data_IF_537665329638
#
_entry.id   IF_537665329638
#
_cell.length_a   1.000
_cell.length_b   1.000
_cell.length_c   1.000
_cell.angle_alpha   90.00
_cell.angle_beta   90.00
_cell.angle_gamma   90.00
#
_symmetry.space_group_name_H-M   'P 1'
#
loop_
_entity.id
_entity.type
_entity.pdbx_description
1 polymer ?
#
# COMPACT_ATOMS: atom_id res chain seq x y z
N UNK A 1 11.99 31.77 0.15
CA UNK A 1 12.46 30.97 -0.77
C UNK A 1 11.02 29.95 -1.62
N UNK A 2 10.60 30.26 -2.46
CA UNK A 2 9.09 28.91 -2.54
C UNK A 2 9.49 27.75 -2.53
N UNK A 3 8.62 26.65 -1.93
CA UNK A 3 9.23 25.35 -1.51
C UNK A 3 9.50 24.71 -3.06
N UNK A 4 10.27 23.65 -3.26
CA UNK A 4 10.72 23.25 -4.58
C UNK A 4 9.37 22.52 -5.18
N UNK A 5 8.88 22.61 -6.22
CA UNK A 5 8.10 22.06 -7.28
C UNK A 5 8.32 20.53 -7.49
N UNK A 6 7.84 19.42 -6.62
CA UNK A 6 8.00 17.85 -7.54
C UNK A 6 7.87 18.17 -8.94
N UNK A 7 8.35 16.81 -9.69
CA UNK A 7 8.50 17.07 -11.29
C UNK A 7 7.77 15.68 -11.23
N UNK A 8 6.76 16.55 -12.18
CA UNK A 8 5.47 14.73 -12.73
C UNK A 8 6.64 13.77 -13.61
N UNK A 9 6.87 12.83 -13.19
CA UNK A 9 7.10 11.36 -14.28
C UNK A 9 5.97 10.40 -14.63
N UNK A 10 5.79 10.23 -16.06
CA UNK A 10 4.85 10.00 -16.48
C UNK A 10 5.79 8.64 -17.17
N UNK A 11 5.36 6.95 -16.66
CA UNK A 11 6.40 5.98 -17.05
C UNK A 11 5.33 5.25 -18.15
N UNK A 12 5.46 5.08 -19.33
CA UNK A 12 4.44 4.11 -20.04
C UNK A 12 5.41 3.52 -21.04
N UNK A 13 4.79 2.37 -21.74
CA UNK A 13 5.43 1.37 -22.89
C UNK A 13 4.73 1.20 -23.57
N UNK A 14 3.80 0.61 -24.04
CA UNK A 14 2.48 0.41 -25.23
C UNK A 14 1.16 0.20 -25.05
N UNK A 15 0.93 1.26 -24.19
CA UNK A 15 -0.66 1.56 -23.96
C UNK A 15 -0.68 2.45 -23.78
N UNK A 16 -1.12 3.37 -25.48
CA UNK A 16 -1.32 4.37 -25.87
C UNK A 16 -2.98 4.91 -24.95
N UNK A 17 -3.96 4.48 -24.94
CA UNK A 17 -5.14 4.42 -24.44
C UNK A 17 -5.13 4.88 -22.44
N UNK A 18 -4.03 3.89 -21.96
CA UNK A 18 -3.86 4.25 -20.31
C UNK A 18 -2.84 5.60 -20.48
N UNK A 19 -2.03 5.58 -21.28
CA UNK A 19 -1.57 6.92 -21.34
C UNK A 19 -2.13 8.32 -21.42
N UNK A 20 -2.95 8.09 -22.41
CA UNK A 20 -3.89 9.38 -22.78
C UNK A 20 -4.96 9.43 -21.58
N UNK A 21 -5.38 8.51 -20.91
CA UNK A 21 -6.41 8.39 -19.70
C UNK A 21 -5.55 9.26 -18.47
N UNK A 22 -4.28 8.92 -17.53
CA UNK A 22 -3.33 8.79 -16.85
C UNK A 22 -3.19 10.71 -17.61
N UNK A 23 -2.49 11.47 -18.49
CA UNK A 23 -2.38 12.75 -18.89
C UNK A 23 -4.05 13.36 -18.78
N UNK A 24 -5.26 13.08 -19.59
CA UNK A 24 -6.10 13.43 -19.30
C UNK A 24 -6.29 14.33 -18.02
N UNK A 25 -6.37 13.14 -16.94
CA UNK A 25 -6.46 13.35 -15.39
C UNK A 25 -5.41 14.51 -14.72
N UNK A 26 -4.35 14.38 -15.87
CA UNK A 26 -3.17 15.35 -15.09
C UNK A 26 -4.02 16.89 -15.29
N UNK A 27 -4.40 16.93 -16.48
CA UNK A 27 -4.81 18.18 -17.00
C UNK A 27 -6.53 18.65 -16.13
N UNK A 28 -6.58 17.94 -15.20
CA UNK A 28 -8.12 18.20 -14.52
C UNK A 28 -7.30 18.59 -12.86
N UNK A 29 -6.06 18.31 -12.79
CA UNK A 29 -5.73 18.50 -11.68
C UNK A 29 -5.31 20.36 -11.18
N UNK A 30 -4.90 20.10 -9.74
CA UNK A 30 -4.88 21.62 -9.03
C UNK A 30 -3.67 21.43 -8.70
N UNK A 31 -3.21 22.85 -9.55
CA UNK A 31 -1.29 22.95 -8.99
C UNK A 31 -1.17 24.48 -8.35
N UNK A 32 -0.06 24.51 -7.69
CA UNK A 32 0.29 26.18 -7.32
C UNK A 32 0.73 26.92 -8.65
N UNK A 33 0.71 28.16 -8.58
CA UNK A 33 1.84 28.88 -9.31
C UNK A 33 2.82 28.42 -9.58
N UNK A 34 3.63 28.59 -10.41
CA UNK A 34 4.75 27.77 -10.97
C UNK A 34 5.47 26.90 -12.10
N UNK A 35 6.01 26.61 -12.49
CA UNK A 35 6.77 25.71 -13.37
C UNK A 35 6.47 24.57 -12.58
N UNK A 36 5.12 23.91 -13.56
CA UNK A 36 4.82 22.31 -12.80
C UNK A 36 5.72 21.34 -14.17
N UNK A 37 6.75 20.95 -13.80
CA UNK A 37 7.63 20.12 -14.60
C UNK A 37 6.62 18.84 -14.89
N UNK A 38 6.74 18.35 -15.99
CA UNK A 38 6.07 16.81 -16.78
C UNK A 38 7.14 16.21 -17.42
N UNK A 39 7.73 15.09 -17.15
CA UNK A 39 8.39 14.26 -18.06
C UNK A 39 7.42 12.82 -18.45
N UNK A 40 7.99 12.83 -19.61
CA UNK A 40 6.92 11.50 -20.22
C UNK A 40 8.14 10.67 -20.78
N UNK A 41 8.43 9.51 -19.80
CA UNK A 41 9.36 8.79 -20.23
C UNK A 41 8.69 7.15 -20.38
N UNK A 42 8.87 6.93 -21.76
CA UNK A 42 8.47 5.82 -22.67
C UNK A 42 9.24 4.75 -22.92
N UNK A 43 9.17 3.67 -22.44
CA UNK A 43 10.20 2.57 -22.89
C UNK A 43 9.96 1.88 -24.12
N UNK A 44 10.93 1.15 -24.84
CA UNK A 44 10.42 1.22 -26.16
C UNK A 44 9.64 -0.46 -26.40
N UNK A 45 8.82 -0.40 -26.65
CA UNK A 45 8.06 -1.23 -27.60
C UNK A 45 8.02 -1.36 -28.71
N UNK A 46 8.41 -0.57 -29.75
CA UNK A 46 8.31 -0.82 -31.22
C UNK A 46 7.59 -0.14 -31.59
N UNK A 47 6.42 -0.20 -30.52
CA UNK A 47 5.17 0.44 -30.96
C UNK A 47 5.30 2.00 -30.74
N UNK A 48 5.03 3.04 -32.02
CA UNK A 48 4.85 4.38 -32.12
C UNK A 48 3.50 5.41 -31.37
N UNK A 49 2.73 4.59 -31.22
CA UNK A 49 1.59 5.06 -30.43
C UNK A 49 1.56 6.05 -29.32
N UNK A 50 1.99 5.19 -28.20
CA UNK A 50 2.32 5.98 -27.20
C UNK A 50 3.39 7.23 -27.49
N UNK A 51 4.72 7.11 -28.13
CA UNK A 51 5.28 8.45 -28.79
C UNK A 51 4.19 9.58 -29.35
N UNK A 52 3.49 9.26 -30.12
CA UNK A 52 2.57 9.90 -30.85
C UNK A 52 1.67 10.61 -29.67
N UNK A 53 1.51 9.79 -28.86
CA UNK A 53 0.18 10.64 -27.76
C UNK A 53 0.97 11.38 -26.77
N UNK A 54 2.21 11.29 -26.43
CA UNK A 54 3.20 11.89 -25.24
C UNK A 54 3.59 13.29 -26.19
N UNK A 55 3.68 13.45 -27.65
CA UNK A 55 4.14 14.27 -28.79
C UNK A 55 2.48 15.15 -28.45
N UNK A 56 1.64 14.77 -29.23
CA UNK A 56 0.33 15.88 -28.77
C UNK A 56 0.23 16.49 -27.93
N UNK A 57 0.18 15.63 -26.68
CA UNK A 57 -0.52 16.05 -25.35
C UNK A 57 0.06 17.59 -24.97
N UNK A 58 -0.63 18.54 -25.04
CA UNK A 58 -0.62 19.92 -24.90
C UNK A 58 -0.45 19.78 -22.92
N UNK A 59 0.48 20.77 -22.48
CA UNK A 59 0.75 20.76 -21.35
C UNK A 59 0.86 22.15 -20.94
N UNK A 60 -0.04 22.65 -20.08
CA UNK A 60 -0.30 24.35 -20.18
C UNK A 60 0.53 25.19 -18.68
N UNK A 61 0.86 23.80 -17.99
CA UNK A 61 1.36 24.62 -16.53
C UNK A 61 2.98 23.82 -16.19
N UNK A 62 3.78 23.83 -17.36
CA UNK A 62 5.03 23.94 -17.60
C UNK A 62 5.71 23.60 -18.25
N UNK A 63 7.09 23.08 -18.28
CA UNK A 63 8.21 22.54 -19.03
C UNK A 63 7.16 20.92 -19.16
N UNK A 64 7.36 20.72 -20.40
CA UNK A 64 6.93 19.41 -21.15
C UNK A 64 8.17 18.48 -21.58
N UNK A 65 8.80 17.35 -20.74
CA UNK A 65 9.78 16.81 -21.61
C UNK A 65 9.74 15.26 -22.07
N UNK A 66 9.83 15.10 -23.48
CA UNK A 66 9.95 13.42 -23.52
C UNK A 66 11.15 12.79 -23.67
N UNK A 67 11.31 11.64 -23.15
CA UNK A 67 12.49 10.58 -22.78
C UNK A 67 11.76 9.53 -23.16
N UNK A 68 12.21 9.31 -25.05
CA UNK A 68 11.66 7.77 -25.72
C UNK A 68 12.83 7.04 -25.68
N UNK A 69 12.60 6.10 -24.73
CA UNK A 69 14.15 5.13 -25.00
C UNK A 69 14.67 4.15 -26.23
N UNK A 70 15.76 4.31 -26.65
CA UNK A 70 16.25 3.78 -28.06
C UNK A 70 16.28 2.45 -28.11
N UNK A 71 16.57 1.91 -26.75
CA UNK A 71 16.40 0.48 -26.55
C UNK A 71 15.13 -0.39 -25.41
N UNK A 72 14.88 -1.51 -25.50
CA UNK A 72 13.79 -1.82 -24.56
C UNK A 72 14.74 -2.01 -23.03
N UNK A 73 14.64 -0.45 -22.19
CA UNK A 73 15.33 -1.14 -20.92
C UNK A 73 14.80 -1.95 -20.07
N UNK A 74 13.06 -2.80 -19.83
CA UNK A 74 12.34 -3.55 -19.27
C UNK A 74 12.07 -2.92 -17.88
N UNK A 75 10.82 -3.08 -17.15
CA UNK A 75 10.45 -2.94 -16.09
C UNK A 75 11.51 -1.69 -15.27
N UNK A 76 12.43 -3.02 -14.36
CA UNK A 76 13.50 -2.98 -13.67
C UNK A 76 13.69 -1.26 -13.69
N UNK A 77 14.99 -1.85 -14.89
CA UNK A 77 15.76 -0.27 -15.05
C UNK A 77 14.85 0.97 -15.49
N UNK A 78 14.37 0.90 -16.40
CA UNK A 78 13.24 1.66 -16.49
C UNK A 78 12.41 2.61 -15.43
N UNK A 79 11.87 2.31 -14.39
CA UNK A 79 11.64 2.98 -13.34
C UNK A 79 12.48 3.48 -12.54
N UNK A 80 13.88 2.79 -12.18
CA UNK A 80 15.40 3.00 -11.49
C UNK A 80 15.87 4.64 -12.61
N UNK A 81 15.51 4.24 -13.91
CA UNK A 81 15.92 5.80 -14.34
C UNK A 81 14.95 6.74 -14.26
N UNK A 82 13.93 6.73 -13.95
CA UNK A 82 13.22 7.62 -13.78
C UNK A 82 13.20 8.21 -11.95
N UNK A 83 13.46 7.51 -11.25
CA UNK A 83 13.48 7.86 -9.83
C UNK A 83 15.01 8.55 -9.76
N UNK A 84 16.07 7.99 -10.51
CA UNK A 84 17.31 8.85 -10.72
C UNK A 84 17.46 10.30 -11.31
N UNK A 85 15.82 10.90 -12.13
CA UNK A 85 16.00 12.14 -12.64
C UNK A 85 15.79 13.08 -11.08
N UNK A 86 15.70 12.35 -9.62
CA UNK A 86 15.59 13.07 -8.64
C UNK A 86 16.98 13.89 -8.32
N UNK A 87 18.11 13.36 -8.76
CA UNK A 87 19.37 13.96 -9.26
C UNK A 87 19.44 15.66 -10.10
N UNK A 88 18.54 15.30 -11.01
CA UNK A 88 18.25 16.69 -12.27
C UNK A 88 17.31 17.54 -11.54
N UNK A 89 16.31 17.24 -10.61
CA UNK A 89 14.64 17.89 -10.36
C UNK A 89 14.81 18.11 -9.05
N UNK A 90 15.54 17.43 -8.15
CA UNK A 90 15.15 17.23 -6.69
C UNK A 90 13.81 16.19 -5.76
N UNK A 91 12.57 16.49 -6.19
CA UNK A 91 11.42 15.59 -5.74
C UNK A 91 10.94 15.42 -7.15
N UNK A 92 10.50 14.06 -7.38
CA UNK A 92 9.61 13.58 -8.27
C UNK A 92 8.62 12.58 -7.71
N UNK A 93 7.45 12.77 -8.64
CA UNK A 93 6.03 11.93 -8.81
C UNK A 93 6.21 10.92 -9.98
N UNK A 94 6.46 10.16 -9.53
CA UNK A 94 6.19 9.09 -10.31
C UNK A 94 4.51 8.03 -10.71
N UNK A 95 4.02 8.37 -11.85
CA UNK A 95 2.67 7.67 -12.24
C UNK A 95 3.24 6.81 -13.19
N UNK A 96 2.51 5.38 -13.07
CA UNK A 96 2.90 4.65 -14.27
C UNK A 96 1.47 4.62 -15.35
N UNK A 97 1.39 4.39 -16.40
CA UNK A 97 0.64 4.72 -17.83
C UNK A 97 -0.76 4.01 -17.36
N UNK A 98 -1.41 3.61 -16.60
CA UNK A 98 -2.25 2.36 -15.72
C UNK A 98 -3.19 3.46 -14.63
N UNK A 99 -2.81 3.98 -13.85
CA UNK A 99 -3.12 5.25 -12.81
C UNK A 99 -3.79 6.07 -13.63
N UNK A 100 -4.87 6.86 -12.64
CA UNK A 100 -5.51 7.67 -12.76
C UNK A 100 -5.46 8.87 -11.57
N UNK A 101 -5.27 9.84 -11.43
CA UNK A 101 -5.10 10.88 -10.23
C UNK A 101 -6.46 11.39 -9.90
N UNK A 102 -6.30 11.99 -8.70
CA UNK A 102 -7.30 12.56 -8.00
C UNK A 102 -7.12 14.36 -8.09
N UNK A 103 -7.76 15.28 -8.76
CA UNK A 103 -7.56 16.79 -8.61
C UNK A 103 -6.48 17.04 -7.60
N UNK A 104 -6.58 16.64 -6.99
CA UNK A 104 -5.76 16.68 -5.28
C UNK A 104 -4.09 16.35 -5.27
N UNK A 105 -4.03 14.99 -6.23
CA UNK A 105 -2.67 14.17 -5.82
C UNK A 105 -1.59 15.55 -5.88
N UNK A 106 -1.23 16.53 -6.65
CA UNK A 106 -0.12 17.26 -6.48
C UNK A 106 0.15 18.17 -5.44
N UNK A 107 -1.26 18.37 -4.88
CA UNK A 107 -1.20 19.47 -3.65
C UNK A 107 -0.95 18.22 -1.97
N UNK A 108 -1.50 17.07 -2.07
CA UNK A 108 -0.95 16.08 -1.29
C UNK A 108 0.49 15.73 -1.34
N UNK A 109 1.02 15.56 -2.57
CA UNK A 109 2.11 14.74 -2.45
C UNK A 109 3.17 15.94 -2.13
N UNK A 110 3.38 17.13 -2.89
CA UNK A 110 4.35 18.30 -2.29
C UNK A 110 4.18 18.40 -0.84
N UNK A 111 3.07 18.35 -0.44
CA UNK A 111 2.80 18.89 1.13
C UNK A 111 3.95 17.67 2.09
N UNK A 112 3.46 16.00 1.62
CA UNK A 112 4.10 14.92 1.97
C UNK A 112 5.05 15.21 2.13
N UNK A 113 6.15 15.40 1.03
CA UNK A 113 7.91 15.54 0.19
C UNK A 113 8.30 16.37 1.86
N UNK A 114 7.74 17.81 1.27
CA UNK A 114 8.02 18.89 2.44
C UNK A 114 7.87 18.00 3.96
N UNK A 115 6.62 17.51 4.38
CA UNK A 115 6.56 16.71 5.43
C UNK A 115 8.08 15.85 6.07
N UNK A 116 7.93 15.11 5.23
CA UNK A 116 9.62 13.55 5.11
C UNK A 116 9.87 13.78 4.23
N UNK A 117 10.54 14.83 3.54
CA UNK A 117 11.82 14.64 2.84
C UNK A 117 13.00 14.51 3.67
N UNK A 118 13.33 14.87 5.24
CA UNK A 118 14.15 14.95 6.07
C UNK A 118 13.95 13.63 6.85
N UNK A 119 12.82 13.10 6.94
CA UNK A 119 12.99 12.27 7.99
C UNK A 119 13.80 10.69 7.54
N UNK A 120 14.37 10.59 8.56
CA UNK A 120 15.64 9.60 8.44
C UNK A 120 14.68 8.11 8.73
N UNK A 121 13.38 7.81 8.76
CA UNK A 121 12.69 7.01 8.98
C UNK A 121 11.73 6.71 7.79
N UNK A 122 11.99 7.55 6.74
CA UNK A 122 11.01 7.75 5.54
C UNK A 122 11.68 7.49 4.73
N UNK A 123 11.06 6.05 4.19
CA UNK A 123 11.62 5.66 2.24
C UNK A 123 11.10 6.13 1.17
N UNK A 124 10.10 7.22 1.19
CA UNK A 124 8.89 7.50 0.14
C UNK A 124 7.64 8.05 0.52
N UNK A 125 6.86 7.85 -0.21
CA UNK A 125 5.75 8.76 -0.17
C UNK A 125 4.41 8.49 -1.29
N UNK A 126 3.56 7.57 -0.48
CA UNK A 126 2.70 6.54 -1.17
C UNK A 126 1.56 7.53 -1.87
N UNK A 127 1.13 7.67 -2.81
CA UNK A 127 -0.54 8.23 -3.89
C UNK A 127 -1.52 7.68 -3.26
N UNK A 128 -1.40 6.63 -3.76
CA UNK A 128 -1.89 4.84 -3.31
C UNK A 128 -2.77 4.70 -2.19
N UNK A 129 -3.72 4.49 -1.59
CA UNK A 129 -4.32 4.28 -0.49
C UNK A 129 -4.34 2.55 -0.20
N UNK A 130 -3.67 1.60 0.43
CA UNK A 130 -3.86 0.32 0.48
C UNK A 130 -5.39 0.15 1.01
N UNK A 131 -6.20 -0.62 0.48
CA UNK A 131 -6.98 -1.71 0.82
C UNK A 131 -7.01 -3.22 0.72
N UNK A 132 -6.22 -3.66 0.78
CA UNK A 132 -5.94 -5.29 0.23
C UNK A 132 -4.46 -5.35 0.95
N UNK A 133 -4.16 -6.92 1.65
CA UNK A 133 -3.15 -7.18 2.10
C UNK A 133 -2.81 -8.12 0.54
N UNK A 134 -1.97 -7.89 -0.01
CA UNK A 134 -1.82 -9.08 -1.12
C UNK A 134 -0.97 -10.38 -0.70
N UNK A 135 -0.29 -10.56 0.85
CA UNK A 135 0.59 -11.07 1.38
C UNK A 135 -0.26 -12.87 1.00
N UNK A 136 -1.95 -12.46 1.62
CA UNK A 136 -2.95 -13.45 2.61
C UNK A 136 -4.12 -13.16 1.45
N UNK A 137 -4.28 -12.28 0.59
CA UNK A 137 -5.54 -12.01 -0.37
C UNK A 137 -6.80 -12.39 0.93
N UNK A 138 -6.60 -10.60 1.72
CA UNK A 138 -7.89 -9.97 1.93
C UNK A 138 -7.62 -8.55 2.39
N UNK A 139 -8.57 -8.07 2.67
CA UNK A 139 -8.84 -6.58 2.81
C UNK A 139 -7.61 -5.93 4.12
N UNK A 140 -7.02 -4.99 3.81
CA UNK A 140 -6.83 -4.11 4.96
C UNK A 140 -7.35 -3.07 4.95
N UNK A 141 -7.59 -2.82 6.45
CA UNK A 141 -7.79 -1.85 7.04
C UNK A 141 -6.98 -0.89 8.23
N UNK A 142 -6.25 -0.05 7.64
CA UNK A 142 -5.45 0.80 8.42
C UNK A 142 -6.11 1.55 9.96
N UNK A 143 -5.72 0.76 10.67
CA UNK A 143 -6.21 1.88 12.24
C UNK A 143 -6.36 3.30 12.07
N UNK A 144 -7.80 4.09 12.23
CA UNK A 144 -7.13 5.12 12.63
C UNK A 144 -6.57 6.20 13.65
N UNK A 145 -6.36 6.97 12.72
CA UNK A 145 -5.11 7.71 13.64
C UNK A 145 -5.28 8.98 13.84
N UNK A 146 -6.54 9.58 14.23
CA UNK A 146 -6.86 10.42 14.67
C UNK A 146 -7.06 11.55 13.65
N UNK A 147 -6.51 12.90 13.49
CA UNK A 147 -6.63 13.79 12.66
C UNK A 147 -5.67 13.79 11.88
N UNK A 148 -4.49 12.43 11.55
CA UNK A 148 -3.48 12.24 10.75
C UNK A 148 -4.07 11.76 9.28
N UNK A 149 -3.33 12.08 8.19
CA UNK A 149 -4.24 11.99 6.91
C UNK A 149 -2.98 10.60 6.09
N UNK A 150 -2.18 9.98 7.14
CA UNK A 150 -1.31 9.44 6.94
C UNK A 150 -1.17 7.84 7.49
N UNK A 151 -0.75 7.16 7.21
CA UNK A 151 -0.10 5.70 8.30
C UNK A 151 0.99 5.26 7.28
N UNK A 152 1.80 4.38 8.30
CA UNK A 152 2.87 3.94 7.51
C UNK A 152 2.91 2.32 7.68
N UNK A 153 4.12 2.26 6.42
CA UNK A 153 3.73 0.59 6.17
C UNK A 153 5.49 0.27 6.00
N UNK A 154 5.48 -0.63 6.18
CA UNK A 154 7.44 -1.19 5.94
C UNK A 154 7.26 -2.22 4.66
N UNK A 155 6.33 -1.18 3.34
CA UNK A 155 6.76 -1.81 2.03
C UNK A 155 6.55 -0.79 1.20
N UNK A 156 7.76 -0.79 -0.07
CA UNK A 156 6.98 0.14 -0.91
C UNK A 156 5.84 0.37 -1.58
N UNK A 157 5.27 1.60 -2.22
CA UNK A 157 4.18 1.58 -3.20
C UNK A 157 4.88 1.63 -4.45
N UNK A 158 3.82 1.25 -5.60
CA UNK A 158 3.94 1.22 -7.39
C UNK A 158 2.73 2.02 -8.01
N UNK A 159 1.78 2.29 -7.32
CA UNK A 159 0.43 2.57 -7.99
C UNK A 159 0.44 4.51 -7.83
N UNK A 160 1.37 5.38 -7.78
CA UNK A 160 1.81 6.37 -7.59
C UNK A 160 2.42 6.48 -6.65
N UNK A 161 3.52 7.29 -6.70
CA UNK A 161 4.60 7.33 -5.47
C UNK A 161 5.73 8.39 -5.80
N UNK A 162 6.15 8.83 -4.26
CA UNK A 162 7.14 10.28 -4.58
C UNK A 162 8.15 10.10 -4.03
N UNK A 163 9.30 10.66 -4.25
CA UNK A 163 10.45 10.36 -3.80
C UNK A 163 11.25 11.92 -4.05
N UNK A 164 11.90 11.88 -2.63
CA UNK A 164 13.08 13.44 -2.59
C UNK A 164 14.16 12.65 -3.25
N UNK A 165 15.07 13.53 -3.41
CA UNK A 165 16.72 13.10 -3.83
C UNK A 165 17.03 12.41 -2.51
N UNK A 166 17.09 12.57 -1.60
CA UNK A 166 17.48 11.79 -0.38
C UNK A 166 16.68 10.62 -0.34
N UNK A 167 15.51 10.23 -0.40
CA UNK A 167 14.70 9.00 -0.34
C UNK A 167 15.32 8.04 -1.29
N UNK A 168 15.93 8.73 -2.52
CA UNK A 168 16.26 7.85 -3.48
C UNK A 168 17.72 7.62 -3.89
N UNK A 169 18.58 8.59 -3.03
CA UNK A 169 19.89 8.19 -3.18
C UNK A 169 20.08 7.11 -1.63
N UNK A 170 19.76 6.91 -0.66
CA UNK A 170 19.57 5.82 0.08
C UNK A 170 19.53 5.16 -0.45
N UNK A 171 18.02 4.77 -1.65
CA UNK A 171 18.02 3.36 -1.62
C UNK A 171 19.02 2.85 -3.10
N UNK A 172 19.74 4.15 -4.11
CA UNK A 172 20.67 3.39 -5.47
C UNK A 172 22.04 3.76 -4.32
N UNK A 173 22.76 3.87 -3.32
CA UNK A 173 23.47 3.52 -2.45
C UNK A 173 23.26 1.89 -1.59
N UNK A 174 22.13 1.86 -1.07
CA UNK A 174 22.05 -0.12 -1.14
C UNK A 174 21.95 -1.07 -1.55
N UNK A 175 20.85 -0.56 -2.96
CA UNK A 175 21.23 -1.23 -4.15
C UNK A 175 22.82 -1.85 -4.33
N UNK A 176 23.28 -0.49 -5.08
CA UNK A 176 24.29 -0.51 -5.50
C UNK A 176 25.68 -1.50 -4.10
N UNK A 177 25.44 -1.12 -3.08
CA UNK A 177 25.86 -2.03 -1.74
C UNK A 177 25.59 -3.69 -1.50
N UNK A 178 24.45 -3.83 -1.84
CA UNK A 178 23.94 -5.46 -1.64
C UNK A 178 23.88 -6.10 -3.00
N UNK A 179 23.70 -5.23 -4.04
CA UNK A 179 22.93 -5.98 -5.40
C UNK A 179 21.36 -6.40 -5.22
N UNK A 180 21.24 -7.51 -6.24
CA UNK A 180 20.17 -7.58 -6.34
C UNK A 180 19.14 -9.16 -5.31
N UNK A 181 20.32 -9.45 -5.00
CA UNK A 181 20.50 -11.01 -3.81
C UNK A 181 19.50 -10.61 -2.62
N UNK A 182 18.67 -10.70 -2.21
CA UNK A 182 17.70 -10.28 -1.18
C UNK A 182 17.71 -11.37 -0.17
N UNK A 183 17.84 -12.41 -0.92
CA UNK A 183 17.72 -13.91 -0.05
C UNK A 183 18.09 -13.71 1.31
N UNK A 184 19.08 -13.12 2.03
CA UNK A 184 19.71 -12.98 3.27
C UNK A 184 18.99 -12.12 4.01
N UNK A 185 18.22 -11.50 3.44
CA UNK A 185 17.05 -10.51 4.57
C UNK A 185 15.98 -11.20 4.82
N UNK A 186 15.92 -10.62 5.97
CA UNK A 186 14.64 -11.81 6.96
C UNK A 186 13.82 -10.98 6.58
N UNK A 187 12.06 -11.16 7.31
CA UNK A 187 11.36 -10.29 7.26
C UNK A 187 10.51 -10.13 6.04
N UNK A 188 11.37 -10.11 4.95
CA UNK A 188 10.59 -9.89 3.33
C UNK A 188 8.95 -11.58 3.55
N UNK A 189 8.06 -10.74 3.38
CA UNK A 189 6.82 -11.83 2.76
C UNK A 189 7.42 -12.71 1.72
N UNK A 190 6.87 -14.31 1.97
CA UNK A 190 7.50 -15.25 1.00
C UNK A 190 6.89 -14.90 -0.15
N UNK A 191 5.86 -14.26 -0.91
CA UNK A 191 4.99 -13.84 -2.09
C UNK A 191 6.09 -12.75 -3.06
N UNK A 192 6.47 -11.25 -1.78
CA UNK A 192 7.22 -10.58 -2.25
C UNK A 192 8.59 -11.28 -2.86
N UNK A 193 9.37 -11.77 -1.91
CA UNK A 193 10.11 -12.81 -2.02
C UNK A 193 10.36 -13.24 -3.67
N UNK A 194 9.44 -13.97 -3.72
CA UNK A 194 9.03 -14.87 -4.77
C UNK A 194 8.53 -13.96 -6.38
N UNK A 195 8.99 -12.83 -6.42
CA UNK A 195 7.74 -12.11 -7.29
C UNK A 195 9.39 -11.71 -8.42
N UNK A 196 8.56 -11.67 -9.63
CA UNK A 196 10.16 -11.88 -10.65
C UNK A 196 11.52 -10.96 -10.36
N UNK A 197 11.88 -11.29 -11.17
CA UNK A 197 13.72 -10.51 -11.07
C UNK A 197 13.57 -8.99 -11.42
N UNK A 198 12.47 -8.90 -12.89
CA UNK A 198 12.11 -7.69 -12.96
C UNK A 198 11.30 -6.57 -12.43
N UNK A 199 11.13 -7.03 -11.06
CA UNK A 199 10.34 -6.22 -10.34
C UNK A 199 11.39 -5.66 -9.27
N UNK A 200 11.36 -4.22 -9.68
CA UNK A 200 11.81 -3.14 -8.75
C UNK A 200 11.57 -3.32 -7.46
N UNK A 201 9.88 -3.50 -7.64
CA UNK A 201 9.22 -3.15 -5.63
C UNK A 201 9.87 -4.09 -4.63
N UNK A 202 10.07 -5.58 -5.50
CA UNK A 202 11.03 -6.08 -4.38
C UNK A 202 12.16 -5.84 -3.71
N UNK A 203 13.06 -5.32 -4.02
CA UNK A 203 14.26 -4.69 -3.91
C UNK A 203 14.41 -3.45 -3.40
N UNK A 204 12.82 -2.55 -3.38
CA UNK A 204 12.90 -1.70 -2.99
C UNK A 204 12.32 -2.19 -1.40
N UNK A 205 11.28 -2.89 -1.25
CA UNK A 205 10.40 -3.66 0.16
C UNK A 205 11.55 -4.05 0.80
N UNK A 206 12.67 -4.55 0.27
CA UNK A 206 13.90 -5.06 0.96
C UNK A 206 14.77 -4.19 1.67
N UNK A 207 14.92 -3.33 1.01
CA UNK A 207 15.81 -2.05 1.12
C UNK A 207 15.21 -1.18 2.53
N UNK A 208 13.74 -1.34 2.49
CA UNK A 208 13.00 -0.50 3.11
C UNK A 208 13.11 -1.60 4.55
N UNK A 209 12.79 -3.18 4.43
CA UNK A 209 12.95 -3.69 5.41
C UNK A 209 14.12 -4.03 6.45
N UNK A 210 14.86 -4.06 5.64
CA UNK A 210 16.69 -4.13 6.18
C UNK A 210 17.06 -2.77 6.83
N UNK A 211 16.32 -1.84 6.73
CA UNK A 211 17.84 -0.07 7.24
C UNK A 211 15.92 0.27 8.32
N UNK A 212 14.74 -0.59 8.35
CA UNK A 212 13.57 -0.27 9.30
C UNK A 212 13.08 0.74 9.05
N UNK A 213 12.60 1.22 7.36
CA UNK A 213 12.60 2.67 7.02
C UNK A 213 10.76 2.01 6.76
N UNK A 214 10.26 2.96 6.19
CA UNK A 214 8.76 3.11 5.98
C UNK A 214 8.34 4.09 4.91
N UNK A 215 7.23 3.88 4.53
CA UNK A 215 6.81 4.26 3.43
C UNK A 215 5.43 4.93 3.77
N UNK A 216 5.20 6.66 3.56
CA UNK A 216 3.90 7.24 3.82
C UNK A 216 2.62 6.92 3.42
N UNK A 217 1.81 6.49 3.67
CA UNK A 217 0.48 6.28 2.78
C UNK A 217 -0.53 6.82 3.35
N UNK A 218 -1.38 7.52 2.22
CA UNK A 218 -2.44 8.15 2.72
C UNK A 218 -3.86 7.22 3.23
N UNK A 219 -4.55 7.91 3.97
CA UNK A 219 -5.75 6.79 4.68
C UNK A 219 -6.85 7.55 3.17
N UNK A 220 -6.38 8.19 2.68
CA UNK A 220 -7.68 8.67 1.30
C UNK A 220 -6.88 8.31 0.08
N UNK A 221 -7.12 7.55 -0.70
CA UNK A 221 -6.06 7.82 -1.96
C UNK A 221 -6.36 9.18 -2.90
N UNK A 222 -5.29 9.25 -3.55
CA UNK A 222 -4.59 10.39 -4.82
C UNK A 222 -4.51 9.80 -6.24
N UNK A 223 -4.09 8.24 -6.06
CA UNK A 223 -4.55 7.56 -7.44
C UNK A 223 -5.40 6.49 -7.41
N UNK A 224 -5.67 5.93 -8.19
CA UNK A 224 -6.33 4.34 -8.30
C UNK A 224 -5.71 3.95 -9.69
N UNK A 225 -5.70 2.42 -9.99
CA UNK A 225 -5.00 1.61 -10.88
C UNK A 225 -6.43 1.06 -11.65
N UNK A 226 -6.43 1.13 -12.83
CA UNK A 226 -7.34 0.85 -13.67
C UNK A 226 -7.35 -0.97 -14.00
N UNK A 227 -5.54 -1.50 -13.25
CA UNK A 227 -6.00 -3.04 -13.95
C UNK A 227 -5.96 -3.10 -15.09
N UNK A 228 -5.17 -2.28 -15.96
CA UNK A 228 -4.89 -2.54 -17.83
C UNK A 228 -4.40 -3.63 -17.90
N UNK A 229 -4.34 -4.39 -19.04
CA UNK A 229 -3.64 -5.55 -19.69
C UNK A 229 -1.93 -5.15 -19.42
N UNK A 230 -0.99 -5.88 -18.94
CA UNK A 230 0.23 -5.34 -18.48
C UNK A 230 0.96 -6.48 -17.99
N UNK A 231 2.41 -5.86 -17.58
CA UNK A 231 3.43 -7.62 -17.21
C UNK A 231 2.65 -8.23 -16.10
N UNK A 232 1.89 -7.80 -15.49
CA UNK A 232 1.20 -8.26 -14.13
C UNK A 232 -0.22 -8.70 -13.83
N UNK A 233 -0.72 -8.15 -15.28
CA UNK A 233 -2.07 -8.70 -15.86
C UNK A 233 -2.56 -9.61 -16.98
N UNK A 234 -3.22 -10.28 -17.06
CA UNK A 234 -3.74 -11.15 -18.23
C UNK A 234 -5.25 -10.55 -19.23
N UNK A 235 -5.98 -10.25 -17.89
CA UNK A 235 -7.63 -9.91 -18.13
C UNK A 235 -7.37 -8.41 -16.98
N UNK A 236 -8.05 -7.27 -17.65
CA UNK A 236 -8.56 -6.34 -16.93
C UNK A 236 -9.18 -6.81 -15.45
N UNK A 237 -8.53 -5.88 -14.53
CA UNK A 237 -8.38 -6.35 -13.24
C UNK A 237 -9.58 -5.00 -12.69
N UNK A 238 -10.53 -4.59 -11.69
CA UNK A 238 -11.23 -3.67 -10.95
C UNK A 238 -10.40 -4.12 -9.56
N UNK A 239 -9.86 -5.13 -9.23
CA UNK A 239 -9.04 -5.10 -7.96
C UNK A 239 -8.36 -4.52 -7.31
N UNK A 240 -7.32 -3.70 -7.96
CA UNK A 240 -6.97 -2.30 -7.39
C UNK A 240 -7.27 -1.08 -7.56
N UNK A 241 -8.76 -0.83 -7.76
CA UNK A 241 -9.48 0.21 -7.68
C UNK A 241 -9.57 0.65 -6.82
N UNK A 242 -9.29 1.83 -6.21
CA UNK A 242 -9.66 2.53 -5.07
C UNK A 242 -10.41 3.80 -5.14
N UNK A 243 -11.61 4.28 -4.07
CA UNK A 243 -12.04 5.58 -4.34
C UNK A 243 -10.81 6.70 -4.51
N UNK A 244 -10.87 7.33 -5.18
CA UNK A 244 -9.93 8.77 -4.82
C UNK A 244 -10.28 10.13 -4.55
N UNK A 245 -9.60 10.84 -4.09
CA UNK A 245 -9.78 12.25 -3.18
C UNK A 245 -11.07 12.96 -4.24
N UNK A 246 -12.04 13.86 -3.64
CA UNK A 246 -12.69 14.97 -4.54
C UNK A 246 -12.84 15.98 -4.28
N UNK A 247 -12.37 16.36 -2.79
CA UNK A 247 -12.83 17.48 -2.48
C UNK A 247 -10.70 17.82 -1.55
N UNK A 248 -10.73 19.37 -1.06
CA UNK A 248 -9.53 19.54 -0.97
C UNK A 248 -9.56 19.25 0.43
N UNK A 249 -8.68 19.10 1.46
CA UNK A 249 -8.17 18.51 2.79
C UNK A 249 -7.29 19.44 3.18
N UNK A 250 -6.93 19.86 4.19
CA UNK A 250 -6.17 20.56 4.95
C UNK A 250 -5.25 19.51 5.54
N UNK A 251 -4.64 18.62 5.09
CA UNK A 251 -3.50 17.50 5.59
C UNK A 251 -2.71 18.24 6.98
N UNK A 252 -2.88 17.06 7.53
CA UNK A 252 -2.41 16.95 8.80
C UNK A 252 -1.01 15.65 8.32
N UNK A 253 0.28 15.56 8.92
CA UNK A 253 1.24 14.41 8.46
C UNK A 253 2.22 14.35 9.95
N UNK A 254 1.76 13.12 10.38
CA UNK A 254 1.56 12.59 11.96
C UNK A 254 3.41 12.36 11.63
N UNK A 255 4.20 12.21 12.79
CA UNK A 255 5.26 11.83 13.23
C UNK A 255 4.73 10.23 12.88
N UNK A 256 6.54 9.45 12.60
CA UNK A 256 5.97 7.76 12.90
C UNK A 256 5.70 7.43 14.46
N UNK A 257 6.75 8.14 15.06
CA UNK A 257 6.27 7.86 16.27
C UNK A 257 5.65 8.34 17.45
N UNK A 258 4.39 8.96 16.82
CA UNK A 258 3.45 9.55 17.19
C UNK A 258 2.21 9.03 16.83
N UNK A 259 2.29 8.03 15.62
CA UNK A 259 1.36 7.49 15.07
C UNK A 259 0.73 5.83 15.57
N UNK A 260 -0.44 5.92 15.82
CA UNK A 260 -1.13 4.52 16.25
C UNK A 260 -0.84 3.79 15.19
N UNK A 261 -1.02 3.91 14.00
CA UNK A 261 -1.18 3.46 12.36
C UNK A 261 0.56 3.19 11.43
N UNK A 262 0.98 2.00 12.64
CA UNK A 262 2.77 1.91 12.07
C UNK A 262 2.31 0.45 11.64
N UNK A 263 2.79 -0.20 10.45
CA UNK A 263 2.62 -1.84 10.00
C UNK A 263 3.91 -2.03 9.30
N UNK A 264 4.48 -3.45 9.81
CA UNK A 264 5.21 -4.06 9.06
C UNK A 264 4.66 -4.68 7.78
N UNK A 265 5.73 -5.08 7.15
CA UNK A 265 5.69 -5.68 5.36
C UNK A 265 4.55 -6.91 5.58
N UNK A 266 3.94 -7.33 6.18
CA UNK A 266 2.53 -8.40 6.66
C UNK A 266 1.56 -7.47 6.69
N UNK A 267 1.55 -6.49 6.87
CA UNK A 267 0.24 -4.93 7.63
C UNK A 267 -0.20 -5.60 8.76
N UNK A 268 1.24 -6.16 9.30
CA UNK A 268 0.34 -6.16 10.88
C UNK A 268 1.00 -5.25 11.18
N UNK A 269 0.25 -4.46 12.71
CA UNK A 269 -0.03 -3.15 13.39
C UNK A 269 1.40 -3.85 14.15
N UNK A 270 2.71 -3.05 14.21
CA UNK A 270 3.56 -2.97 15.02
C UNK A 270 3.43 -3.20 16.86
N UNK A 271 3.89 -4.32 16.93
CA UNK A 271 4.15 -4.82 18.44
C UNK A 271 3.76 -3.36 19.88
N UNK A 272 4.64 -1.88 19.58
CA UNK A 272 4.72 -1.13 20.03
C UNK A 272 3.44 -0.44 19.67
N UNK A 273 2.80 -0.45 18.48
CA UNK A 273 1.61 0.45 18.36
C UNK A 273 0.70 -0.24 19.91
N UNK A 274 0.38 -1.36 19.87
CA UNK A 274 -0.56 -1.76 21.07
C UNK A 274 -0.22 -1.64 22.50
N UNK A 275 1.28 -1.85 22.36
CA UNK A 275 2.28 -1.31 24.19
C UNK A 275 1.65 -0.35 24.52
N UNK A 276 1.96 1.23 23.35
CA UNK A 276 1.54 2.43 23.86
C UNK A 276 -0.04 2.41 24.43
N UNK A 277 -0.61 1.43 23.93
CA UNK A 277 -2.33 2.01 23.83
C UNK A 277 -3.47 0.86 24.86
N UNK A 278 -2.77 -0.63 24.95
CA UNK A 278 -2.99 -1.80 25.96
C UNK A 278 -2.04 -1.56 27.01
N UNK A 279 -1.86 -1.50 28.05
CA UNK A 279 -0.82 -1.73 29.05
C UNK A 279 -1.08 -3.19 29.56
N UNK A 280 -2.42 -4.15 29.27
CA UNK A 280 -1.92 -5.81 29.39
C UNK A 280 -1.27 -6.21 28.88
N UNK A 281 -0.60 -5.35 27.70
CA UNK A 281 0.36 -6.43 27.00
C UNK A 281 2.01 -5.36 27.09
N UNK A 282 2.27 -4.58 28.21
CA UNK A 282 3.22 -3.99 27.90
C UNK A 282 4.27 -4.81 28.23
N UNK A 283 4.17 -5.44 29.06
CA UNK A 283 5.61 -6.41 29.73
C UNK A 283 5.67 -7.67 28.72
N UNK A 284 4.72 -7.85 27.63
CA UNK A 284 5.17 -9.08 26.68
C UNK A 284 6.02 -8.66 25.78
N UNK A 285 7.08 -9.87 25.38
CA UNK A 285 7.91 -9.75 23.57
C UNK A 285 6.68 -10.80 22.76
N UNK A 286 6.63 -10.04 21.84
CA UNK A 286 5.54 -10.40 20.97
C UNK A 286 5.76 -10.43 19.67
N UNK A 287 5.48 -11.38 18.51
CA UNK A 287 4.93 -11.10 17.45
C UNK A 287 3.64 -10.49 17.10
N UNK A 288 3.26 -9.62 16.32
CA UNK A 288 1.73 -9.72 15.59
C UNK A 288 1.94 -10.35 14.22
N UNK A 289 0.91 -11.36 14.05
CA UNK A 289 0.33 -12.33 13.27
C UNK A 289 -1.36 -12.39 13.14
N UNK A 290 -1.57 -11.47 12.86
CA UNK A 290 -3.14 -11.61 13.21
C UNK A 290 -4.27 -11.87 11.67
N UNK A 291 -3.23 -11.63 10.68
CA UNK A 291 -3.76 -12.22 9.49
C UNK A 291 -3.12 -13.76 8.98
N UNK A 292 -1.86 -13.75 10.08
CA UNK A 292 -1.88 -15.47 10.04
C UNK A 292 -0.25 -16.04 9.07
N UNK A 293 0.45 -14.98 8.29
CA UNK A 293 1.21 -15.22 7.30
C UNK A 293 2.42 -14.98 7.61
N UNK A 294 3.17 -15.03 9.40
CA UNK A 294 4.77 -14.80 9.45
C UNK A 294 4.55 -15.97 10.50
N UNK A 295 5.58 -16.65 10.05
CA UNK A 295 6.22 -17.64 10.36
C UNK A 295 6.76 -16.96 11.58
N UNK A 296 6.34 -17.87 12.85
CA UNK A 296 6.53 -17.08 14.04
C UNK A 296 6.95 -17.98 14.73
N UNK A 297 7.89 -17.48 15.69
CA UNK A 297 8.79 -18.12 16.96
C UNK A 297 8.45 -17.83 18.66
N UNK A 298 7.75 -18.65 19.09
CA UNK A 298 7.53 -17.75 20.96
C UNK A 298 6.17 -17.44 20.97
N UNK A 299 5.73 -16.16 21.35
CA UNK A 299 5.02 -15.72 21.79
C UNK A 299 4.19 -14.87 20.96
N UNK A 300 3.08 -14.83 20.38
CA UNK A 300 2.91 -13.92 19.03
C UNK A 300 0.82 -13.46 19.72
N UNK A 301 0.36 -12.05 18.80
CA UNK A 301 -0.73 -11.64 18.90
C UNK A 301 -1.31 -12.63 17.43
N UNK A 302 -2.17 -13.93 17.39
CA UNK A 302 -2.64 -14.53 16.44
C UNK A 302 -4.09 -15.03 16.71
N UNK A 303 -5.02 -15.36 15.66
CA UNK A 303 -6.12 -15.51 15.69
C UNK A 303 -5.85 -17.08 15.48
N UNK A 304 -7.03 -17.16 16.64
CA UNK A 304 -7.16 -18.78 17.36
C UNK A 304 -7.92 -18.79 17.96
N UNK A 305 -9.04 -19.68 18.39
CA UNK A 305 -9.80 -20.59 19.33
C UNK A 305 -9.35 -21.11 21.19
N UNK A 306 -7.86 -21.21 20.29
CA UNK A 306 -6.97 -21.69 21.64
C UNK A 306 -6.76 -20.88 22.89
N UNK A 307 -6.66 -21.02 23.88
CA UNK A 307 -7.09 -20.29 25.34
C UNK A 307 -5.03 -19.69 25.52
N UNK A 308 -5.06 -18.41 25.53
CA UNK A 308 -3.68 -18.36 25.37
C UNK A 308 -3.50 -17.54 27.15
N UNK A 309 -2.53 -17.13 27.12
CA UNK A 309 -2.28 -15.83 28.45
C UNK A 309 -3.43 -15.02 28.27
N UNK A 310 -3.67 -14.44 27.17
CA UNK A 310 -4.83 -13.19 27.16
C UNK A 310 -5.76 -13.69 25.78
N UNK A 311 -6.97 -13.98 25.95
CA UNK A 311 -7.51 -14.01 24.93
C UNK A 311 -8.81 -13.01 24.80
N UNK A 312 -9.26 -12.66 23.11
CA UNK A 312 -9.77 -11.17 22.98
C UNK A 312 -11.15 -11.83 21.66
N UNK A 313 -11.59 -11.06 21.60
CA UNK A 313 -12.89 -11.56 20.62
C UNK A 313 -12.85 -10.73 19.17
N UNK A 314 -12.94 -11.39 18.19
CA UNK A 314 -12.58 -11.28 16.84
C UNK A 314 -13.91 -10.52 16.42
N UNK A 315 -14.56 -9.53 17.18
CA UNK A 315 -15.71 -9.05 17.01
C UNK A 315 -15.66 -7.15 16.39
N UNK A 316 -14.28 -6.91 16.71
CA UNK A 316 -14.24 -5.47 16.10
C UNK A 316 -13.38 -5.30 14.79
N UNK A 317 -13.59 -4.18 14.26
CA UNK A 317 -13.18 -4.07 12.88
C UNK A 317 -12.23 -2.56 12.67
N UNK A 318 -11.02 -2.73 12.65
CA UNK A 318 -10.39 -3.74 12.06
C UNK A 318 -9.72 -4.61 13.55
N UNK A 319 -9.31 -5.68 12.82
CA UNK A 319 -8.98 -6.50 14.43
C UNK A 319 -8.58 -6.41 15.76
N UNK A 320 -7.39 -5.21 15.30
CA UNK A 320 -6.71 -5.05 16.19
C UNK A 320 -7.34 -4.07 17.46
N UNK A 321 -8.32 -3.41 16.93
CA UNK A 321 -9.67 -2.99 18.09
C UNK A 321 -9.90 -3.71 19.22
N UNK A 322 -10.74 -5.08 18.59
CA UNK A 322 -10.61 -6.08 19.78
C UNK A 322 -9.45 -5.85 20.96
N UNK A 323 -8.30 -5.95 20.37
CA UNK A 323 -7.42 -6.36 21.54
C UNK A 323 -7.06 -5.00 22.08
N UNK A 324 -6.88 -3.90 21.31
CA UNK A 324 -6.74 -2.14 21.75
C UNK A 324 -8.03 -2.28 23.25
N UNK A 325 -8.82 -2.53 23.14
CA UNK A 325 -10.04 -2.23 23.78
C UNK A 325 -10.40 -3.28 25.28
N UNK A 326 -9.25 -4.49 25.20
CA UNK A 326 -9.32 -5.86 26.30
C UNK A 326 -10.96 -6.17 26.10
N UNK A 327 -11.73 -6.15 24.62
CA UNK A 327 -12.83 -7.08 24.21
C UNK A 327 -12.52 -8.32 24.77
N UNK A 328 -12.69 -9.22 26.12
CA UNK A 328 -12.60 -10.19 26.08
C UNK A 328 -13.50 -11.37 25.26
N UNK A 329 -13.10 -12.34 24.74
CA UNK A 329 -13.79 -13.51 24.30
C UNK A 329 -12.97 -14.50 23.37
N UNK A 330 -13.42 -14.95 22.43
CA UNK A 330 -13.02 -15.88 21.52
C UNK A 330 -12.53 -15.32 20.11
N UNK A 331 -11.42 -15.91 19.38
CA UNK A 331 -10.96 -15.71 17.97
C UNK A 331 -9.53 -14.93 18.06
N UNK A 332 -9.24 -14.30 18.70
CA UNK A 332 -7.54 -13.78 19.27
C UNK A 332 -7.12 -13.96 20.19
N UNK A 333 -5.87 -14.27 20.22
CA UNK A 333 -4.89 -15.03 21.42
C UNK A 333 -3.56 -14.23 21.96
N UNK A 334 -2.99 -13.61 22.93
CA UNK A 334 -1.63 -13.68 22.81
C UNK A 334 -1.36 -15.37 23.41
N UNK A 335 -0.36 -15.99 22.71
CA UNK A 335 -0.42 -17.56 22.88
C UNK A 335 0.95 -17.89 22.15
N UNK A 336 1.75 -18.77 22.76
CA UNK A 336 2.93 -19.40 22.08
C UNK A 336 2.93 -19.85 21.08
N UNK A 337 4.10 -19.84 19.91
CA UNK A 337 3.35 -20.90 18.71
C UNK A 337 3.82 -22.42 19.19
N UNK A 338 3.85 -22.78 19.67
CA UNK A 338 4.04 -23.91 20.32
C UNK A 338 2.54 -24.76 21.00
N UNK A 339 1.88 -23.11 21.41
CA UNK A 339 0.81 -24.16 22.20
C UNK A 339 -0.77 -24.15 20.41
N UNK A 340 -0.73 -23.40 19.73
CA UNK A 340 -0.86 -23.53 18.19
C UNK A 340 -0.92 -25.02 17.40
N UNK A 341 -2.41 -25.98 18.28
CA UNK A 341 -2.86 -27.08 17.48
C UNK A 341 -3.90 -27.16 16.21
N UNK A 342 -2.43 -27.68 15.48
CA UNK A 342 -2.88 -27.23 13.92
C UNK A 342 -3.93 -28.88 13.26
N UNK A 343 -5.38 -28.85 13.68
CA UNK A 343 -6.18 -29.14 13.43
C UNK A 343 -6.74 -28.85 12.11
N UNK A 344 -6.92 -29.93 11.08
CA UNK A 344 -7.47 -29.19 9.36
C UNK A 344 -8.88 -28.89 9.32
N UNK A 345 -9.64 -29.77 10.26
CA UNK A 345 -11.29 -28.75 10.80
C UNK A 345 -11.21 -27.73 10.97
N UNK A 346 -10.42 -27.06 12.15
CA UNK A 346 -10.09 -26.06 12.64
C UNK A 346 -9.69 -25.03 11.98
N UNK A 347 -8.48 -24.98 11.06
CA UNK A 347 -8.29 -24.24 10.07
C UNK A 347 -9.19 -23.90 9.10
N UNK A 348 -10.12 -25.11 8.35
CA UNK A 348 -11.30 -24.34 7.38
C UNK A 348 -12.27 -23.48 8.08
N UNK A 349 -12.52 -24.10 9.46
CA UNK A 349 -13.76 -23.08 9.82
C UNK A 349 -13.00 -21.73 10.27
N UNK A 350 -12.09 -21.71 10.89
CA UNK A 350 -10.49 -20.09 10.97
C UNK A 350 -10.39 -19.21 9.40
N UNK A 351 -10.89 -20.39 8.76
CA UNK A 351 -10.67 -19.31 7.06
C UNK A 351 -12.15 -19.06 7.03
N UNK A 352 -12.90 -20.02 6.41
CA UNK A 352 -14.34 -19.31 7.29
C UNK A 352 -14.83 -18.42 7.63
N UNK A 353 -14.58 -18.07 8.73
CA UNK A 353 -14.76 -17.14 9.56
C UNK A 353 -14.33 -15.40 9.07
N UNK A 354 -12.90 -16.07 8.93
CA UNK A 354 -11.60 -14.92 8.16
C UNK A 354 -12.69 -13.97 7.10
N UNK A 355 -13.70 -15.22 6.25
CA UNK A 355 -13.78 -14.18 4.80
C UNK A 355 -15.44 -13.94 5.60
N UNK A 356 -15.94 -14.18 6.65
CA UNK A 356 -17.44 -13.53 7.30
C UNK A 356 -16.83 -12.36 7.73
N UNK A 357 -15.83 -12.12 8.67
CA UNK A 357 -15.38 -11.22 9.06
C UNK A 357 -15.15 -10.41 7.83
N UNK A 358 -14.41 -10.47 7.08
CA UNK A 358 -13.95 -9.16 6.03
C UNK A 358 -15.12 -8.65 5.12
N UNK A 359 -15.91 -9.56 4.91
CA UNK A 359 -16.49 -9.67 4.24
C UNK A 359 -18.35 -9.42 4.09
N UNK A 360 -18.57 -9.30 5.48
CA UNK A 360 -19.32 -9.24 6.12
C UNK A 360 -20.68 -10.25 5.63
N UNK A 361 -20.47 -11.57 5.44
CA UNK A 361 -21.09 -12.77 4.79
C UNK A 361 -22.15 -12.83 6.29
N UNK A 362 -23.51 -13.08 5.96
CA UNK A 362 -24.26 -14.29 7.05
C UNK A 362 -23.78 -14.95 7.34
N UNK A 363 -23.74 -15.45 8.76
CA UNK A 363 -23.62 -17.03 8.93
C UNK A 363 -25.15 -17.62 8.71
N UNK A 364 -24.59 -19.23 8.54
CA UNK A 364 -25.29 -20.26 8.21
C UNK A 364 -26.24 -20.01 9.01
N UNK A 365 -26.63 -19.86 10.19
CA UNK A 365 -27.77 -19.40 11.27
C UNK A 365 -28.25 -18.25 10.81
N UNK A 366 -28.03 -17.42 10.64
CA UNK A 366 -28.57 -16.18 10.31
C UNK A 366 -29.14 -16.09 8.56
N UNK A 367 -28.76 -17.11 7.80
CA UNK A 367 -29.55 -17.19 6.40
C UNK A 367 -30.42 -18.41 6.93
N UNK A 368 -30.03 -19.17 7.35
CA UNK A 368 -31.46 -20.35 7.65
C UNK A 368 -32.40 -19.53 8.61
N UNK A 369 -32.03 -18.46 9.47
CA UNK A 369 -33.06 -18.08 10.32
C UNK A 369 -34.04 -16.92 9.07
N UNK A 370 -33.34 -16.13 8.21
CA UNK A 370 -33.81 -15.23 7.15
C UNK A 370 -34.33 -16.13 6.25
N UNK A 371 -34.40 -17.12 6.10
CA UNK A 371 -34.95 -17.92 5.01
C UNK A 371 -36.75 -18.55 5.99
N UNK A 372 -36.47 -18.93 7.35
CA UNK A 372 -37.23 -19.23 8.13
C UNK A 372 -38.46 -17.94 8.27
N UNK A 373 -38.20 -16.86 8.14
CA UNK A 373 -38.65 -15.60 8.20
C UNK A 373 -39.74 -15.18 7.30
N UNK A 374 -38.97 -15.32 6.06
CA UNK A 374 -39.50 -15.37 4.67
C UNK A 374 -40.59 -16.30 4.71
N UNK A 375 -40.39 -17.55 5.25
CA UNK A 375 -41.28 -18.63 4.73
C UNK A 375 -42.16 -18.41 5.82
N UNK A 376 -42.54 -18.10 6.95
CA UNK A 376 -43.57 -17.59 7.60
C UNK A 376 -44.06 -16.33 7.04
N UNK A 377 -43.44 -15.15 6.55
CA UNK A 377 -44.25 -14.26 5.86
C UNK A 377 -45.33 -14.28 4.98
N UNK A 378 -44.61 -15.91 4.47
CA UNK A 378 -45.54 -16.06 3.25
C UNK A 378 -46.88 -16.99 3.59
N UNK A 379 -46.57 -17.65 4.70
CA UNK A 379 -47.48 -18.61 5.47
C UNK A 379 -48.87 -17.62 5.91
N UNK A 380 -48.32 -16.18 6.25
CA UNK A 380 -49.37 -15.41 6.78
C UNK A 380 -50.12 -14.74 6.06
N UNK A 381 -49.60 -14.81 4.63
CA UNK A 381 -50.22 -14.16 3.62
C UNK A 381 -51.45 -14.87 2.46
N UNK A 382 -51.02 -16.42 3.13
CA UNK A 382 -52.02 -17.35 2.34
C UNK A 382 -53.17 -17.22 3.09
#
# INVERSE_FOLDING_TARGET
MTAPLPTIVVIGYNRPKSLSRLLGSLLTARYPEGDIRLVISLDNSGNPQPRQVAEAFDWPHGEKRIIAHPQRLGLRQHVLSCGDLTEQYGDVIILEDDLFVSPFFYDYTSKALQAYADDAGVAGISLYSVQFNQTVDLPFMPIDDGDSHVHFIQMAASWGQAWSRRHWQGFRQWLESNGTDISHIEGIPADIRGWPESSWLKLYTAYIISKDLYFVYPFRSLTTNFGDPGQHFNIASSRFQVPIQQQPVDYRFARREDSLSVYDAYCELLPSCFKRRNPLLADYDFTVNLYGSKTCKGLQLTRTEARGLHNFSLSMKPMELSILHNIEGEGLALIDSADLVSDSKSQQKAQYDIYRFFYKFPSVRIIFLGVMERLQLLLKRA
#
